data_IF_287826986639
#
_entry.id   IF_287826986639
#
_cell.length_a   1.000
_cell.length_b   1.000
_cell.length_c   1.000
_cell.angle_alpha   90.00
_cell.angle_beta   90.00
_cell.angle_gamma   90.00
#
_symmetry.space_group_name_H-M   'P 1'
#
loop_
_entity.id
_entity.type
_entity.pdbx_description
1 polymer ?
#
# COMPACT_ATOMS: atom_id res chain seq x y z
N UNK A 1 -6.71 7.47 75.06
CA UNK A 1 -6.44 7.92 74.29
C UNK A 1 -6.10 6.88 73.33
N UNK A 2 -6.80 6.93 72.61
CA UNK A 2 -6.10 6.13 70.55
C UNK A 2 -5.96 7.18 69.45
N UNK A 3 -5.12 7.10 69.28
CA UNK A 3 -4.73 7.78 67.97
C UNK A 3 -5.03 6.25 66.77
N UNK A 4 -6.24 7.23 65.83
CA UNK A 4 -6.82 6.13 64.37
C UNK A 4 -5.35 7.00 63.61
N UNK A 5 -4.27 5.85 62.83
CA UNK A 5 -3.74 6.61 62.33
C UNK A 5 -5.10 5.55 60.80
N UNK A 6 -5.36 6.78 60.30
CA UNK A 6 -5.75 6.37 58.75
C UNK A 6 -4.76 6.11 57.88
N UNK A 7 -4.38 4.46 57.57
CA UNK A 7 -3.56 4.68 56.28
C UNK A 7 -4.78 4.94 54.89
N UNK A 8 -4.42 5.79 54.21
CA UNK A 8 -4.98 6.25 52.94
C UNK A 8 -4.32 5.01 52.04
N UNK A 9 -5.16 3.83 51.69
CA UNK A 9 -4.55 3.20 50.61
C UNK A 9 -5.09 3.49 49.20
N UNK A 10 -4.14 4.84 48.74
CA UNK A 10 -4.01 5.31 47.71
C UNK A 10 -4.02 4.59 46.56
N UNK A 11 -5.33 4.02 46.11
CA UNK A 11 -5.40 2.91 44.79
C UNK A 11 -4.84 4.15 44.03
N UNK A 12 -3.49 3.53 43.34
CA UNK A 12 -2.63 3.70 42.00
C UNK A 12 -3.64 3.00 40.65
N UNK A 13 -4.65 3.74 40.41
CA UNK A 13 -5.05 3.51 39.30
C UNK A 13 -3.97 3.36 37.82
N UNK A 14 -3.24 2.55 37.63
CA UNK A 14 -2.53 2.47 36.21
C UNK A 14 -3.58 2.31 35.20
N UNK A 15 -3.59 3.25 34.56
CA UNK A 15 -4.06 3.35 33.02
C UNK A 15 -3.13 3.05 32.42
N UNK A 16 -2.99 1.58 31.72
CA UNK A 16 -2.31 0.80 31.19
C UNK A 16 -3.46 1.76 29.51
N UNK A 17 -3.49 2.80 29.08
CA UNK A 17 -3.45 2.79 27.67
C UNK A 17 -2.88 1.69 26.99
N UNK A 18 -3.42 0.76 26.56
CA UNK A 18 -3.71 0.13 25.39
C UNK A 18 -3.42 0.63 24.38
N UNK A 19 -2.56 1.56 23.91
CA UNK A 19 -1.83 2.07 22.46
C UNK A 19 -2.23 1.34 21.95
N UNK A 20 -3.02 0.82 21.36
CA UNK A 20 -3.32 -0.19 19.92
C UNK A 20 -1.92 0.00 19.35
N UNK A 21 -0.65 -0.43 19.09
CA UNK A 21 0.32 0.17 18.73
C UNK A 21 -0.04 -0.17 17.26
N UNK A 22 -0.54 0.52 16.50
CA UNK A 22 -0.92 0.51 15.20
C UNK A 22 0.66 -0.56 14.73
N UNK A 23 0.78 -1.28 13.73
CA UNK A 23 1.99 -1.93 13.33
C UNK A 23 2.28 -1.09 12.29
N UNK A 24 3.48 -0.01 12.93
CA UNK A 24 4.19 0.82 12.24
C UNK A 24 4.95 0.23 11.50
N UNK A 25 4.95 1.07 10.42
CA UNK A 25 5.88 0.58 9.24
C UNK A 25 7.32 0.60 9.12
N UNK A 26 7.97 -0.38 8.48
CA UNK A 26 9.78 0.10 8.32
C UNK A 26 10.37 1.25 8.75
N UNK A 27 11.03 1.87 8.97
CA UNK A 27 11.57 3.44 8.20
C UNK A 27 11.62 4.00 7.39
N UNK A 28 11.86 2.94 6.16
CA UNK A 28 11.92 3.36 4.85
C UNK A 28 10.21 2.91 3.94
N UNK A 29 9.55 2.71 4.68
CA UNK A 29 8.03 2.67 4.00
C UNK A 29 6.88 3.87 4.47
N UNK A 30 6.51 3.78 3.74
CA UNK A 30 5.50 4.78 4.31
C UNK A 30 4.00 4.26 4.37
N UNK A 31 3.58 4.98 5.36
CA UNK A 31 2.18 4.11 5.74
C UNK A 31 1.10 5.38 5.77
N UNK A 32 -0.30 4.67 5.64
CA UNK A 32 -1.57 4.71 4.99
C UNK A 32 -2.06 3.61 5.37
N UNK A 33 -3.67 4.12 6.25
CA UNK A 33 -4.58 3.14 6.15
C UNK A 33 -4.25 1.83 6.75
N UNK A 34 -3.41 1.56 8.17
CA UNK A 34 -2.82 0.29 8.08
C UNK A 34 -2.45 -0.43 6.99
N UNK A 35 -1.68 -0.12 5.90
CA UNK A 35 -0.83 0.19 5.35
C UNK A 35 0.58 0.03 4.44
N UNK A 36 1.77 -0.79 4.17
CA UNK A 36 2.73 0.07 4.44
C UNK A 36 3.36 0.36 2.73
N UNK A 37 4.00 1.05 2.12
CA UNK A 37 4.10 1.63 0.58
C UNK A 37 5.10 1.87 0.65
N UNK A 38 5.97 1.89 -0.85
CA UNK A 38 7.31 1.86 -0.73
C UNK A 38 7.56 2.18 -2.41
N UNK A 39 7.81 2.75 -2.90
CA UNK A 39 8.32 3.22 -4.29
C UNK A 39 9.56 2.63 -4.68
N UNK A 40 9.97 1.63 -5.60
CA UNK A 40 11.10 1.50 -6.39
C UNK A 40 11.58 1.77 -7.53
N UNK A 41 12.73 2.47 -7.84
CA UNK A 41 13.26 3.36 -9.15
C UNK A 41 13.90 2.67 -10.23
N UNK A 42 14.26 1.82 -9.53
CA UNK A 42 14.97 0.40 -10.58
C UNK A 42 13.75 -0.06 -11.67
N UNK A 43 13.19 0.08 -13.01
CA UNK A 43 12.38 -0.42 -13.99
C UNK A 43 12.84 -1.96 -13.57
N UNK A 44 10.86 -2.52 -13.86
CA UNK A 44 11.06 -4.07 -13.96
C UNK A 44 9.61 -4.38 -14.98
N UNK A 45 9.57 -5.20 -15.95
CA UNK A 45 8.38 -5.56 -15.97
C UNK A 45 7.18 -5.90 -15.06
N UNK A 46 6.44 -6.16 -15.32
CA UNK A 46 5.16 -6.60 -14.20
C UNK A 46 5.11 -7.69 -13.39
N UNK A 47 5.69 -8.77 -14.19
CA UNK A 47 5.91 -9.94 -13.27
C UNK A 47 6.80 -9.85 -12.45
N UNK A 48 8.44 -9.58 -12.84
CA UNK A 48 9.41 -9.67 -12.26
C UNK A 48 9.19 -8.38 -10.92
N UNK A 49 8.42 -7.02 -11.14
CA UNK A 49 7.86 -6.27 -10.52
C UNK A 49 7.49 -6.90 -9.07
N UNK A 50 6.37 -7.42 -9.44
CA UNK A 50 5.70 -8.09 -8.33
C UNK A 50 6.16 -8.94 -7.50
N UNK A 51 6.59 -9.99 -8.30
CA UNK A 51 7.85 -11.39 -7.52
C UNK A 51 8.84 -10.22 -6.51
N UNK A 52 9.59 -9.18 -7.23
CA UNK A 52 9.90 -7.98 -6.16
C UNK A 52 9.21 -7.76 -4.77
N UNK A 53 8.14 -7.72 -4.89
CA UNK A 53 7.21 -7.08 -3.95
C UNK A 53 7.17 -8.05 -2.83
N UNK A 54 6.76 -9.24 -3.50
CA UNK A 54 6.86 -10.66 -2.51
C UNK A 54 7.63 -10.76 -1.74
N UNK A 55 8.94 -10.47 -1.91
CA UNK A 55 10.44 -10.92 -1.43
C UNK A 55 10.46 -9.91 -0.54
N UNK A 56 10.11 -8.26 -0.75
CA UNK A 56 10.12 -7.46 -0.12
C UNK A 56 9.73 -7.51 2.00
N UNK A 57 8.70 -8.35 1.80
CA UNK A 57 7.67 -8.44 3.06
C UNK A 57 6.58 -9.40 2.90
N UNK A 58 6.79 -10.17 3.67
CA UNK A 58 5.23 -11.11 3.99
C UNK A 58 3.73 -10.17 3.91
N UNK A 59 3.14 -10.67 2.95
CA UNK A 59 2.27 -10.31 2.24
C UNK A 59 2.26 -9.30 1.52
N UNK A 60 3.72 -9.08 0.82
CA UNK A 60 4.25 -7.84 -0.19
C UNK A 60 3.27 -8.19 -1.75
N UNK A 61 2.94 -7.06 -2.09
CA UNK A 61 2.43 -7.24 -3.38
C UNK A 61 2.62 -5.98 -4.05
N UNK A 62 2.69 -5.95 -5.36
CA UNK A 62 2.55 -4.49 -6.30
C UNK A 62 0.81 -3.60 -5.66
N UNK A 63 0.75 -2.79 -5.37
CA UNK A 63 -0.31 -1.54 -5.61
C UNK A 63 -1.66 -2.27 -5.40
N UNK A 64 -2.25 -2.05 -5.03
CA UNK A 64 -3.28 -1.90 -5.17
C UNK A 64 -4.21 -0.48 -4.49
N UNK A 65 -5.37 -0.29 -5.53
CA UNK A 65 -6.42 1.02 -4.53
C UNK A 65 -7.89 0.12 -3.98
N UNK A 66 -8.27 0.48 -3.42
CA UNK A 66 -9.43 0.42 -2.83
C UNK A 66 -10.28 1.57 -3.03
N UNK A 67 -9.95 3.22 -2.89
CA UNK A 67 -9.93 4.46 -2.89
C UNK A 67 -8.96 5.16 -3.87
N UNK A 68 -9.57 6.59 -3.91
CA UNK A 68 -9.22 7.64 -4.87
C UNK A 68 -8.69 8.64 -3.46
N UNK A 69 -8.38 8.32 -2.40
CA UNK A 69 -7.66 9.43 -1.53
C UNK A 69 -6.77 8.39 -1.18
N UNK A 70 -6.77 6.75 -1.17
CA UNK A 70 -5.22 5.80 -1.20
C UNK A 70 -4.46 6.09 -2.51
N UNK A 71 -5.13 6.05 -3.69
CA UNK A 71 -4.58 6.26 -5.24
C UNK A 71 -3.43 7.50 -4.69
N UNK A 72 -4.80 9.02 -4.13
CA UNK A 72 -4.12 10.08 -4.21
C UNK A 72 -2.29 9.82 -3.31
N UNK A 73 -2.57 9.59 -1.95
CA UNK A 73 -1.65 9.39 -1.48
C UNK A 73 -0.02 8.49 -1.73
N UNK A 74 -0.57 7.23 -3.01
CA UNK A 74 0.45 6.61 -3.38
C UNK A 74 1.01 7.32 -4.89
N UNK A 75 0.33 8.02 -5.43
CA UNK A 75 0.79 8.93 -6.46
C UNK A 75 1.48 10.24 -5.73
N UNK A 76 1.47 10.51 -5.28
CA UNK A 76 2.88 11.57 -4.09
C UNK A 76 3.61 10.91 -3.77
N UNK A 77 3.45 10.07 -3.25
CA UNK A 77 4.69 9.24 -2.93
C UNK A 77 5.34 8.85 -4.11
N UNK A 78 5.22 8.29 -5.21
CA UNK A 78 5.51 8.18 -6.03
C UNK A 78 6.28 9.14 -7.08
N UNK A 79 5.59 10.29 -7.12
CA UNK A 79 6.12 11.51 -7.35
C UNK A 79 7.21 12.41 -6.84
N UNK A 80 7.17 11.92 -5.23
CA UNK A 80 8.45 12.32 -4.87
C UNK A 80 9.94 11.63 -4.80
N UNK A 81 9.57 10.18 -5.22
CA UNK A 81 10.63 9.42 -5.56
C UNK A 81 11.06 9.44 -6.85
N UNK A 82 10.03 9.58 -8.00
CA UNK A 82 10.54 9.51 -9.54
C UNK A 82 10.38 10.87 -9.98
N UNK A 83 9.87 11.68 -9.78
CA UNK A 83 9.52 13.02 -10.32
C UNK A 83 8.33 12.85 -11.41
N UNK A 84 7.71 11.65 -11.83
CA UNK A 84 6.73 11.93 -12.32
C UNK A 84 5.51 10.36 -11.52
N UNK A 85 4.38 10.13 -11.88
CA UNK A 85 3.25 9.06 -11.34
C UNK A 85 3.31 8.39 -12.41
N UNK A 86 3.96 7.46 -13.38
CA UNK A 86 3.56 6.36 -13.92
C UNK A 86 4.93 5.31 -13.44
N UNK A 87 3.67 3.91 -12.99
CA UNK A 87 4.53 3.08 -12.03
C UNK A 87 3.24 1.74 -12.45
N UNK A 88 4.04 0.25 -12.42
CA UNK A 88 2.97 -0.50 -12.09
C UNK A 88 2.44 -0.43 -11.20
N UNK A 89 1.20 -1.09 -11.11
CA UNK A 89 0.17 -1.46 -9.71
C UNK A 89 -0.08 -2.77 -10.28
N UNK A 90 -1.06 -3.35 -9.11
CA UNK A 90 -0.69 -4.88 -9.15
C UNK A 90 -2.24 -5.35 -9.85
N UNK A 91 -3.10 -4.60 -10.48
CA UNK A 91 -3.91 -5.34 -11.20
C UNK A 91 -3.50 -5.54 -12.56
N UNK A 92 -4.05 -6.87 -13.32
CA UNK A 92 -3.66 -7.36 -14.28
C UNK A 92 -4.56 -8.20 -14.65
N UNK A 93 -5.25 -8.75 -16.14
CA UNK A 93 -5.73 -9.87 -16.87
C UNK A 93 -4.83 -11.30 -17.30
N UNK A 94 -4.00 -11.23 -16.75
CA UNK A 94 -2.31 -12.18 -17.43
C UNK A 94 -2.84 -13.34 -17.18
N UNK A 95 -3.95 -13.77 -15.82
CA UNK A 95 -4.12 -15.16 -15.22
C UNK A 95 -5.23 -15.66 -16.14
N UNK A 96 -5.96 -14.59 -16.12
CA UNK A 96 -7.97 -14.94 -16.22
C UNK A 96 -8.53 -13.56 -17.41
N UNK A 97 -8.19 -14.04 -18.63
CA UNK A 97 -7.95 -14.14 -20.21
C UNK A 97 -8.92 -12.98 -20.08
N UNK A 98 -9.87 -12.21 -19.39
CA UNK A 98 -10.91 -11.30 -20.02
C UNK A 98 -11.13 -10.85 -17.98
N UNK A 99 -10.66 -11.37 -17.27
CA UNK A 99 -10.99 -10.75 -15.74
C UNK A 99 -9.76 -9.58 -15.02
N UNK A 100 -10.25 -8.60 -15.01
CA UNK A 100 -8.98 -8.21 -13.84
C UNK A 100 -8.99 -7.95 -12.78
N UNK A 101 -7.96 -8.36 -12.06
CA UNK A 101 -7.65 -8.84 -10.63
C UNK A 101 -6.49 -8.42 -10.18
N UNK A 102 -6.66 -7.81 -9.12
CA UNK A 102 -5.29 -7.28 -8.02
C UNK A 102 -4.78 -8.77 -7.86
N UNK A 103 -3.23 -8.11 -7.75
CA UNK A 103 -2.28 -9.16 -7.69
C UNK A 103 -2.29 -10.09 -5.80
N UNK A 104 -2.49 -9.26 -5.27
CA UNK A 104 -3.25 -9.30 -3.69
C UNK A 104 -3.91 -9.96 -3.47
N UNK A 105 -4.94 -10.24 -4.52
CA UNK A 105 -6.37 -11.18 -4.21
C UNK A 105 -7.42 -10.21 -3.52
N UNK A 106 -6.55 -8.26 -3.60
CA UNK A 106 -7.88 -7.86 -3.39
C UNK A 106 -9.39 -7.48 -3.81
N UNK A 107 -10.63 -6.78 -3.91
CA UNK A 107 -11.65 -6.93 -4.55
C UNK A 107 -11.66 -5.92 -5.42
N UNK A 108 -11.53 -5.81 -6.39
CA UNK A 108 -11.84 -4.62 -7.80
C UNK A 108 -13.35 -4.18 -7.35
N UNK A 109 -13.30 -3.20 -6.34
CA UNK A 109 -14.34 -2.28 -6.05
C UNK A 109 -13.65 -0.66 -6.31
N UNK A 110 -12.81 -0.33 -6.68
CA UNK A 110 -12.33 0.63 -7.10
C UNK A 110 -11.83 1.07 -8.79
N UNK A 111 -11.81 1.53 -9.38
CA UNK A 111 -11.75 1.72 -11.16
C UNK A 111 -11.93 2.66 -11.40
N UNK A 112 -10.60 3.29 -12.14
CA UNK A 112 -10.09 4.62 -12.37
C UNK A 112 -9.42 3.93 -14.33
N UNK A 113 -10.45 3.74 -14.88
CA UNK A 113 -9.73 3.28 -16.71
C UNK A 113 -10.12 4.49 -17.41
N UNK A 114 -9.00 4.72 -17.87
CA UNK A 114 -8.47 5.51 -19.41
C UNK A 114 -9.31 4.77 -20.46
N UNK A 115 -8.53 3.52 -20.76
CA UNK A 115 -9.34 2.51 -22.64
C UNK A 115 -8.75 1.30 -21.78
N UNK A 116 -8.93 0.07 -22.49
CA UNK A 116 -8.92 -1.13 -22.32
C UNK A 116 -7.49 -1.63 -22.88
N UNK A 117 -6.54 -2.29 -22.25
CA UNK A 117 -5.70 -3.42 -22.81
C UNK A 117 -4.63 -4.33 -21.60
N UNK A 118 -3.70 -5.17 -21.37
CA UNK A 118 -3.09 -6.28 -20.96
C UNK A 118 -2.67 -5.93 -19.36
N UNK A 119 -1.80 -5.21 -19.05
CA UNK A 119 -1.69 -4.80 -17.64
C UNK A 119 -1.45 -3.34 -17.94
N UNK A 120 -1.60 -2.65 -16.23
CA UNK A 120 -1.93 -2.04 -15.57
C UNK A 120 -0.88 -0.84 -15.46
N UNK A 121 -1.02 0.52 -15.46
CA UNK A 121 0.03 1.35 -15.01
C UNK A 121 -0.42 2.64 -14.31
N UNK A 122 -0.34 3.22 -13.38
CA UNK A 122 -0.90 4.30 -13.14
C UNK A 122 -0.39 5.60 -13.89
N UNK A 123 -1.19 6.51 -14.68
CA UNK A 123 -0.43 7.68 -15.05
C UNK A 123 -1.33 9.06 -14.88
N UNK A 124 -0.58 9.52 -13.74
CA UNK A 124 -1.07 11.24 -13.36
C UNK A 124 -1.63 11.81 -13.95
N UNK A 125 -1.74 12.03 -15.20
CA UNK A 125 -2.43 13.65 -15.56
C UNK A 125 -3.35 14.04 -15.37
N UNK A 126 -4.43 12.76 -15.60
CA UNK A 126 -5.67 12.90 -14.97
C UNK A 126 -6.26 11.69 -13.94
N UNK A 127 -5.16 11.46 -13.15
CA UNK A 127 -5.76 10.11 -12.05
C UNK A 127 -6.17 9.09 -12.96
N UNK A 128 -6.24 8.62 -14.39
CA UNK A 128 -6.69 7.44 -14.93
C UNK A 128 -6.22 6.18 -14.81
N UNK A 129 -6.42 5.09 -14.83
CA UNK A 129 -5.40 4.31 -15.06
C UNK A 129 -5.40 3.79 -16.88
N UNK A 130 -3.68 3.63 -17.20
CA UNK A 130 -4.00 3.13 -18.50
C UNK A 130 -2.92 1.50 -18.35
N UNK A 131 -3.63 0.92 -19.37
CA UNK A 131 -2.76 -0.41 -19.35
C UNK A 131 -1.35 -0.31 -20.35
N UNK A 132 -0.68 -1.58 -20.22
CA UNK A 132 0.60 -1.49 -20.78
C UNK A 132 1.01 -2.81 -21.18
N UNK A 133 1.80 -3.44 -21.99
CA UNK A 133 2.38 -4.49 -22.44
C UNK A 133 2.97 -4.88 -21.07
N UNK A 134 2.76 -6.32 -20.31
CA UNK A 134 3.09 -6.50 -19.49
C UNK A 134 5.00 -6.55 -19.69
N UNK A 135 5.19 -6.92 -20.58
CA UNK A 135 6.94 -7.01 -20.94
C UNK A 135 7.37 -5.73 -20.66
N UNK A 136 6.83 -4.87 -21.09
CA UNK A 136 7.80 -3.26 -20.70
C UNK A 136 8.12 -2.96 -19.36
N UNK A 137 9.16 -2.19 -19.16
CA UNK A 137 9.59 -1.80 -18.09
C UNK A 137 9.41 -0.44 -17.47
N UNK A 138 8.88 -0.26 -16.09
CA UNK A 138 8.37 0.40 -15.65
C UNK A 138 8.56 0.30 -14.21
N UNK A 139 9.02 1.87 -13.43
CA UNK A 139 8.88 1.80 -12.11
C UNK A 139 7.79 1.51 -11.31
N UNK A 140 7.86 1.19 -10.24
CA UNK A 140 6.71 0.05 -9.52
C UNK A 140 6.89 0.47 -7.91
N UNK A 141 5.23 0.27 -7.25
CA UNK A 141 4.62 0.34 -5.99
C UNK A 141 4.79 -1.00 -5.42
N UNK A 142 5.37 -1.15 -4.56
CA UNK A 142 4.95 -2.31 -3.62
C UNK A 142 3.78 -1.72 -2.06
N UNK A 143 3.32 -2.92 -1.74
CA UNK A 143 2.60 -2.48 -0.47
C UNK A 143 2.43 -3.91 0.49
N UNK A 144 2.31 -4.03 1.72
CA UNK A 144 1.62 -4.80 2.49
C UNK A 144 0.96 -4.52 3.36
N UNK A 145 0.44 -4.81 3.75
CA UNK A 145 -0.29 -4.77 5.26
C UNK A 145 0.15 -4.62 6.36
N UNK A 146 -0.02 -3.81 7.18
CA UNK A 146 0.67 -3.83 8.48
C UNK A 146 0.56 -4.43 9.57
#
# INVERSE_FOLDING_TARGET
>A
MGRFIFMSFGFLVVFLSLSGTAADCPSDWSSYEGHCYKPFSEPKNWADAENFCTQQHAGGHLVSFQSSEEADFVVKLAFQTFGHSIFWMGLSNVWNQCNWQWSNAAMLRYKAWAEESYCVYFKSTNNKWRSRACRMMAQFVCEFQA
#
